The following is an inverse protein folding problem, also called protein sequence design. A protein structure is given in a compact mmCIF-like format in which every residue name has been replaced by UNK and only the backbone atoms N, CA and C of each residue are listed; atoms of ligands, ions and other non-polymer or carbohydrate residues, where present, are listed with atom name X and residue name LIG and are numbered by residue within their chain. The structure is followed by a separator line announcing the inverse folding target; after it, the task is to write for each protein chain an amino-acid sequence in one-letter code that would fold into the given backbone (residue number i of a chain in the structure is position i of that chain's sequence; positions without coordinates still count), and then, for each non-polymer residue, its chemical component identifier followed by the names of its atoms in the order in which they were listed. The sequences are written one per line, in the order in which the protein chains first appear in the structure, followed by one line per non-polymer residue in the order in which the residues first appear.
data_IF_142059242221
#
_entry.id   IF_142059242221
#
_cell.length_a   1.000
_cell.length_b   1.000
_cell.length_c   1.000
_cell.angle_alpha   90.00
_cell.angle_beta   90.00
_cell.angle_gamma   90.00
#
_symmetry.space_group_name_H-M   'P 1'
#
loop_
_entity.id
_entity.type
_entity.pdbx_description
1 polymer ?
#
# COMPACT_ATOMS: atom_id res chain seq x y z
N UNK A 1 5.50 34.60 18.43
CA UNK A 1 4.59 33.82 16.96
C UNK A 1 5.77 34.15 16.26
N UNK A 2 6.12 33.12 15.59
CA UNK A 2 6.98 32.60 14.24
C UNK A 2 5.77 33.32 13.10
N UNK A 3 6.11 34.24 12.30
CA UNK A 3 5.81 34.79 11.21
C UNK A 3 5.88 33.72 9.85
N UNK A 4 5.00 32.77 9.37
CA UNK A 4 4.92 32.00 8.49
C UNK A 4 4.58 32.41 6.93
N UNK A 5 5.56 32.53 6.11
CA UNK A 5 5.57 33.07 5.06
C UNK A 5 4.85 31.72 4.15
N UNK A 6 3.50 32.09 3.34
CA UNK A 6 2.31 31.39 2.72
C UNK A 6 2.68 31.54 1.36
N UNK A 7 3.62 32.29 0.30
CA UNK A 7 3.23 32.94 -0.91
C UNK A 7 3.46 34.16 -0.80
N UNK A 8 3.78 34.69 -2.32
CA UNK A 8 3.77 35.71 -2.64
C UNK A 8 2.68 36.17 -3.71
N UNK A 9 2.28 37.34 -3.55
CA UNK A 9 1.09 37.51 -4.59
C UNK A 9 1.81 39.07 -5.49
N UNK A 10 1.93 38.66 -6.80
CA UNK A 10 2.98 39.53 -7.68
C UNK A 10 1.69 39.98 -9.05
N UNK A 11 1.60 41.62 -8.71
CA UNK A 11 0.70 42.20 -10.21
C UNK A 11 1.93 42.90 -10.83
N UNK A 12 1.76 42.37 -12.23
CA UNK A 12 2.17 43.34 -13.29
C UNK A 12 1.39 44.28 -13.13
N UNK A 13 2.19 45.92 -13.21
CA UNK A 13 1.44 46.94 -13.11
C UNK A 13 2.10 47.17 -14.54
N UNK A 14 1.17 47.44 -15.98
CA UNK A 14 1.46 47.67 -17.14
C UNK A 14 0.87 49.08 -17.53
N UNK A 15 -0.42 49.44 -17.17
CA UNK A 15 -0.82 50.97 -17.69
C UNK A 15 -1.28 51.94 -16.21
N UNK A 16 -2.03 51.35 -15.48
CA UNK A 16 -2.19 52.39 -14.51
C UNK A 16 -1.91 52.35 -12.80
N UNK A 17 -1.85 53.26 -11.99
CA UNK A 17 -1.30 53.47 -10.57
C UNK A 17 -2.28 52.61 -10.02
N UNK A 18 -1.99 51.48 -8.81
CA UNK A 18 -3.15 51.42 -8.10
C UNK A 18 -3.67 52.75 -7.30
N UNK A 19 -5.08 52.36 -6.97
CA UNK A 19 -5.48 53.51 -6.41
C UNK A 19 -5.97 52.97 -4.66
N UNK A 20 -5.86 53.85 -3.30
CA UNK A 20 -5.86 53.17 -2.12
C UNK A 20 -7.26 52.30 -2.24
N UNK A 21 -8.31 52.12 -2.79
CA UNK A 21 -9.33 51.34 -2.73
C UNK A 21 -9.00 49.71 -3.62
N UNK A 22 -8.09 49.84 -4.32
CA UNK A 22 -7.63 48.56 -4.90
C UNK A 22 -6.37 48.18 -4.19
N UNK A 23 -5.64 48.61 -3.07
CA UNK A 23 -4.89 48.25 -2.52
C UNK A 23 -5.50 47.46 -0.94
N UNK A 24 -6.99 48.09 -0.82
CA UNK A 24 -7.89 47.49 0.21
C UNK A 24 -8.44 45.94 -0.18
N UNK A 25 -9.17 46.25 -1.61
CA UNK A 25 -8.99 44.93 -2.14
C UNK A 25 -8.47 43.73 -2.52
N UNK A 26 -7.06 44.41 -2.77
CA UNK A 26 -5.96 43.45 -2.82
C UNK A 26 -5.73 42.71 -1.24
N UNK A 27 -5.50 43.32 -0.31
CA UNK A 27 -5.53 42.77 1.37
C UNK A 27 -6.47 41.88 1.45
N UNK A 28 -7.42 42.26 1.05
CA UNK A 28 -8.96 41.30 1.59
C UNK A 28 -8.43 39.96 0.43
N UNK A 29 -8.10 40.25 -0.33
CA UNK A 29 -8.05 38.93 -1.31
C UNK A 29 -6.89 38.03 -0.99
N UNK A 30 -5.88 38.54 -0.68
CA UNK A 30 -4.63 38.05 0.13
C UNK A 30 -5.02 37.29 1.71
N UNK A 31 -5.95 37.80 2.33
CA UNK A 31 -6.45 37.49 3.73
C UNK A 31 -7.15 36.11 3.45
N UNK A 32 -8.07 36.04 2.68
CA UNK A 32 -9.29 35.28 2.00
C UNK A 32 -8.04 33.73 1.60
N UNK A 33 -7.38 34.14 0.33
CA UNK A 33 -6.24 33.21 -0.23
C UNK A 33 -5.52 32.68 0.97
N UNK A 34 -5.25 33.47 1.93
CA UNK A 34 -3.97 32.82 3.23
C UNK A 34 -5.19 32.22 4.01
N UNK A 35 -6.06 32.32 4.42
CA UNK A 35 -7.60 31.25 5.31
C UNK A 35 -7.54 29.97 4.19
N UNK A 36 -7.17 30.15 2.81
CA UNK A 36 -7.83 28.72 2.26
C UNK A 36 -6.27 28.02 2.31
N UNK A 37 -5.25 28.82 2.67
CA UNK A 37 -4.36 27.73 2.27
C UNK A 37 -3.72 27.64 3.60
N UNK A 38 -4.09 28.13 4.44
CA UNK A 38 -4.14 27.86 5.89
C UNK A 38 -5.30 26.81 6.32
N UNK A 39 -6.59 26.67 6.16
CA UNK A 39 -7.33 25.61 6.23
C UNK A 39 -6.67 23.87 5.10
N UNK A 40 -6.54 24.46 4.19
CA UNK A 40 -6.08 22.83 3.57
C UNK A 40 -4.91 22.34 4.14
N UNK A 41 -4.07 23.35 4.46
CA UNK A 41 -3.17 22.55 5.60
C UNK A 41 -3.46 21.99 6.54
N UNK A 42 -4.27 22.54 7.60
CA UNK A 42 -4.73 21.68 8.46
C UNK A 42 -5.85 20.73 8.15
N UNK A 43 -5.92 20.35 7.09
CA UNK A 43 -6.75 19.13 6.79
C UNK A 43 -5.84 18.42 6.14
N UNK A 44 -5.38 18.34 5.50
CA UNK A 44 -3.83 17.48 5.55
C UNK A 44 -2.89 17.07 6.54
N UNK A 45 -2.90 17.76 7.82
CA UNK A 45 -2.00 18.16 9.25
C UNK A 45 -2.97 16.46 9.70
N UNK A 46 -4.46 16.78 9.57
CA UNK A 46 -5.60 15.89 10.30
C UNK A 46 -5.86 14.38 10.03
N UNK A 47 -5.53 14.96 7.96
CA UNK A 47 -5.60 13.66 7.70
C UNK A 47 -4.59 12.37 7.56
N UNK A 48 -3.33 12.74 7.75
CA UNK A 48 -2.19 12.27 8.17
C UNK A 48 -2.31 11.88 9.87
N UNK A 49 -2.60 12.65 10.53
CA UNK A 49 -2.52 12.49 11.76
C UNK A 49 -3.56 11.44 12.16
N UNK A 50 -4.79 11.54 11.33
CA UNK A 50 -5.79 10.35 11.24
C UNK A 50 -5.27 8.83 10.65
N UNK A 51 -4.62 8.69 9.58
CA UNK A 51 -3.55 7.78 9.08
C UNK A 51 -2.92 7.28 10.47
N UNK A 52 -2.04 7.68 11.05
CA UNK A 52 -0.91 7.73 11.68
C UNK A 52 -1.45 6.72 12.84
N UNK A 53 -2.93 6.99 13.59
CA UNK A 53 -3.12 6.80 14.51
C UNK A 53 -4.20 5.37 14.12
N UNK A 54 -4.87 5.47 13.47
CA UNK A 54 -5.21 4.32 12.47
C UNK A 54 -4.51 3.02 12.59
N UNK A 55 -3.19 3.61 12.01
CA UNK A 55 -2.25 2.63 11.70
C UNK A 55 -1.64 1.91 13.53
N UNK A 56 -1.29 2.69 14.56
CA UNK A 56 -0.94 2.38 15.84
C UNK A 56 -1.96 1.60 16.52
N UNK A 57 -3.12 2.15 16.37
CA UNK A 57 -4.56 2.22 17.41
C UNK A 57 -5.90 0.78 16.87
N UNK A 58 -5.01 0.37 15.10
CA UNK A 58 -5.94 -0.85 14.64
C UNK A 58 -5.02 -1.95 14.05
N UNK A 59 -4.08 -1.11 13.72
CA UNK A 59 -3.28 -2.18 12.90
C UNK A 59 -2.10 -2.96 13.42
N UNK A 60 -1.53 -2.06 14.60
CA UNK A 60 -0.32 -2.58 15.27
C UNK A 60 -0.85 -3.02 17.02
N UNK A 61 -2.33 -2.47 17.05
CA UNK A 61 -2.68 -2.81 18.49
C UNK A 61 -2.57 -4.72 18.55
N UNK A 62 -1.98 -5.07 19.58
CA UNK A 62 -2.50 -6.60 20.04
C UNK A 62 -3.65 -6.79 20.73
N UNK A 63 -5.19 -5.60 20.52
CA UNK A 63 -5.90 -5.64 20.88
C UNK A 63 -6.78 -7.02 20.63
N UNK A 64 -7.00 -7.75 21.12
CA UNK A 64 -8.00 -9.27 20.79
C UNK A 64 -9.79 -8.22 21.24
N UNK A 65 -9.68 -7.25 21.63
CA UNK A 65 -11.10 -6.68 21.45
C UNK A 65 -11.59 -6.14 20.10
N UNK A 66 -12.95 -7.09 20.03
CA UNK A 66 -13.53 -6.63 18.55
C UNK A 66 -13.70 -5.48 18.69
N UNK A 67 -14.30 -4.99 19.24
CA UNK A 67 -15.33 -3.70 19.76
C UNK A 67 -14.42 -2.19 19.84
N UNK A 68 -13.26 -2.68 20.68
CA UNK A 68 -11.96 -1.80 20.13
C UNK A 68 -12.14 -1.22 18.49
N UNK A 69 -11.50 -2.33 18.34
CA UNK A 69 -11.63 -2.24 16.74
C UNK A 69 -12.07 -1.93 15.90
N UNK A 70 -13.52 -1.41 16.22
CA UNK A 70 -14.52 -1.11 15.72
C UNK A 70 -14.95 0.27 15.73
N UNK A 71 -14.92 0.34 17.16
CA UNK A 71 -14.58 1.79 17.54
C UNK A 71 -13.60 2.92 16.81
N UNK A 72 -12.53 2.16 16.37
CA UNK A 72 -11.34 3.14 16.08
C UNK A 72 -11.74 3.08 14.65
N UNK A 73 -12.25 2.00 14.04
CA UNK A 73 -12.49 2.01 12.51
C UNK A 73 -13.61 3.27 12.09
N UNK A 74 -14.38 3.00 12.92
CA UNK A 74 -15.87 4.49 12.95
C UNK A 74 -14.85 5.69 12.94
N UNK A 75 -14.13 6.04 13.93
CA UNK A 75 -13.39 7.22 14.35
C UNK A 75 -12.63 7.73 13.13
N UNK A 76 -12.13 6.25 12.29
CA UNK A 76 -11.19 6.77 11.12
C UNK A 76 -11.76 6.64 9.91
N UNK A 77 -13.50 6.43 9.98
CA UNK A 77 -13.93 6.10 8.43
C UNK A 77 -13.68 5.47 7.76
N UNK A 78 -13.15 4.02 8.43
CA UNK A 78 -13.01 2.62 8.02
C UNK A 78 -13.86 1.59 7.83
N UNK A 79 -14.48 1.26 6.47
CA UNK A 79 -15.97 0.54 6.82
C UNK A 79 -15.07 -1.18 6.74
N UNK A 80 -15.21 -1.34 8.11
CA UNK A 80 -15.24 -2.73 8.75
C UNK A 80 -16.36 -3.92 8.16
N UNK A 81 -17.12 -3.25 7.80
CA UNK A 81 -18.61 -4.55 7.01
C UNK A 81 -18.05 -4.87 5.79
N UNK A 82 -17.41 -4.42 5.21
CA UNK A 82 -16.74 -4.37 3.81
C UNK A 82 -15.56 -5.83 3.72
N UNK A 83 -15.89 -6.56 2.39
CA UNK A 83 -14.73 -7.26 2.41
C UNK A 83 -13.21 -6.57 2.18
N UNK A 84 -12.24 -6.74 1.73
CA UNK A 84 -11.19 -6.29 1.79
C UNK A 84 -9.44 -6.74 1.23
N UNK A 85 -8.83 -5.94 0.67
CA UNK A 85 -7.88 -6.78 0.53
C UNK A 85 -6.87 -5.19 0.68
N UNK A 86 -5.56 -5.52 1.24
CA UNK A 86 -4.18 -4.74 1.97
C UNK A 86 -3.18 -4.39 0.72
N UNK A 87 -2.84 -3.74 0.10
CA UNK A 87 -2.34 -3.39 -0.83
C UNK A 87 -1.07 -2.39 0.13
N UNK A 88 0.18 -2.98 -0.34
CA UNK A 88 1.46 -1.91 0.68
C UNK A 88 2.32 -2.05 -0.73
N UNK A 89 2.88 -0.48 -0.58
CA UNK A 89 3.83 0.14 -1.37
C UNK A 89 4.35 0.62 -0.42
N UNK A 90 6.19 -0.22 -0.83
CA UNK A 90 7.46 0.46 0.10
C UNK A 90 8.26 0.84 -1.21
N UNK A 91 8.37 2.06 -0.99
CA UNK A 91 9.47 2.99 -1.10
C UNK A 91 10.90 3.07 -0.84
N UNK A 92 11.94 1.99 -1.84
CA UNK A 92 13.11 2.82 -1.26
C UNK A 92 14.04 3.68 -0.77
N UNK A 93 14.47 3.94 0.61
CA UNK A 93 15.42 4.74 0.63
C UNK A 93 14.30 5.73 1.40
N UNK A 94 12.81 6.07 1.10
CA UNK A 94 12.07 6.90 1.96
C UNK A 94 12.52 7.12 3.28
N UNK A 95 13.31 6.33 3.81
CA UNK A 95 13.30 7.30 5.48
C UNK A 95 14.72 7.98 5.69
N UNK A 96 15.36 7.58 4.37
CA UNK A 96 16.97 8.50 4.21
C UNK A 96 16.67 9.64 3.29
N UNK A 97 15.36 9.73 3.00
CA UNK A 97 15.13 10.96 2.02
C UNK A 97 14.82 12.44 3.07
N UNK A 98 15.13 13.53 2.79
CA UNK A 98 14.73 15.07 2.92
C UNK A 98 13.43 15.32 3.44
N UNK A 99 13.35 16.14 4.50
CA UNK A 99 11.82 15.77 4.70
C UNK A 99 10.61 16.45 3.88
N UNK A 100 11.29 17.69 2.55
CA UNK A 100 10.42 17.97 2.04
C UNK A 100 10.17 16.83 0.66
N UNK A 101 10.96 16.23 0.65
CA UNK A 101 10.72 15.24 -0.42
C UNK A 101 9.66 13.71 0.72
N UNK A 102 9.97 13.62 1.30
CA UNK A 102 8.76 12.18 2.51
C UNK A 102 8.03 12.71 1.96
N UNK A 103 7.21 14.36 2.25
CA UNK A 103 6.53 15.15 2.84
C UNK A 103 5.84 14.85 0.84
N UNK A 104 6.33 15.47 -0.18
CA UNK A 104 6.20 15.49 -1.41
C UNK A 104 5.32 13.73 -1.54
N UNK A 105 6.06 13.07 -1.62
CA UNK A 105 5.93 11.72 -1.86
C UNK A 105 4.34 11.38 -1.28
N UNK A 106 4.52 11.53 0.38
CA UNK A 106 3.09 11.05 0.98
C UNK A 106 1.73 12.07 0.61
N UNK A 107 2.28 13.53 -0.20
CA UNK A 107 1.13 14.01 -0.90
C UNK A 107 1.04 13.57 -2.18
N UNK A 108 1.91 13.08 -3.25
CA UNK A 108 1.41 11.99 -4.13
C UNK A 108 0.86 10.63 -4.28
N UNK A 109 1.32 10.46 -2.85
CA UNK A 109 0.65 8.77 -2.50
C UNK A 109 -1.27 9.05 -2.38
N UNK A 110 -1.26 10.19 -1.40
CA UNK A 110 -2.79 10.20 -1.72
C UNK A 110 -3.51 10.85 -2.93
N UNK A 111 -2.99 11.45 -3.87
CA UNK A 111 -3.18 11.35 -5.25
C UNK A 111 -3.56 9.88 -6.13
N UNK A 112 -2.63 9.54 -6.07
CA UNK A 112 -2.18 8.55 -6.35
C UNK A 112 -3.55 7.51 -6.10
N UNK A 113 -3.65 7.15 -5.03
CA UNK A 113 -4.91 6.30 -4.42
C UNK A 113 -6.24 6.79 -4.81
N UNK A 114 -6.13 8.69 -4.94
CA UNK A 114 -7.61 8.76 -5.38
C UNK A 114 -7.94 8.41 -6.96
N UNK A 115 -6.63 8.95 -7.75
CA UNK A 115 -6.75 8.21 -9.04
C UNK A 115 -7.27 7.19 -9.48
N UNK A 116 -6.44 5.93 -8.66
CA UNK A 116 -6.56 4.62 -8.77
C UNK A 116 -8.24 4.48 -8.38
N UNK A 117 -8.84 4.79 -7.25
CA UNK A 117 -9.65 4.40 -6.80
C UNK A 117 -11.49 5.16 -8.11
N UNK A 118 -10.66 5.96 -8.49
CA UNK A 118 -11.89 6.31 -9.56
C UNK A 118 -11.64 5.77 -10.81
N UNK A 119 -10.33 5.47 -10.97
CA UNK A 119 -10.21 5.02 -12.79
C UNK A 119 -10.17 3.46 -12.37
N UNK A 120 -10.40 2.55 -11.06
CA UNK A 120 -10.81 1.02 -10.95
C UNK A 120 -12.31 1.08 -10.51
N UNK A 121 -12.54 1.97 -10.17
CA UNK A 121 -13.98 2.56 -9.11
C UNK A 121 -14.16 1.05 -8.51
N UNK A 122 -13.08 1.20 -7.70
CA UNK A 122 -12.63 0.81 -6.12
C UNK A 122 -12.67 1.54 -4.80
N UNK A 123 -13.47 1.48 -4.16
CA UNK A 123 -13.46 2.42 -2.53
C UNK A 123 -11.73 1.80 -1.93
N UNK A 124 -11.56 2.79 -1.88
CA UNK A 124 -9.84 2.72 -1.08
C UNK A 124 -10.00 3.35 0.10
N UNK A 125 -9.10 2.79 1.39
CA UNK A 125 -9.13 3.55 2.16
C UNK A 125 -7.41 3.80 2.23
N UNK A 126 -7.00 4.92 2.33
CA UNK A 126 -5.33 5.17 2.63
C UNK A 126 -5.07 5.05 3.96
N UNK A 127 -3.56 4.48 4.42
CA UNK A 127 -2.64 4.50 5.96
C UNK A 127 -1.32 4.71 5.34
N UNK A 128 -0.93 5.13 6.23
CA UNK A 128 0.88 5.41 6.18
C UNK A 128 1.35 5.24 7.53
N UNK A 129 2.52 4.18 7.26
CA UNK A 129 3.66 3.24 8.47
C UNK A 129 4.68 3.33 7.93
N UNK A 130 5.39 4.13 8.77
CA UNK A 130 6.81 4.20 8.06
C UNK A 130 7.34 4.62 6.61
N UNK A 131 7.72 3.98 5.91
CA UNK A 131 8.36 3.60 4.37
C UNK A 131 6.99 3.34 3.87
N UNK A 132 5.93 2.24 4.55
CA UNK A 132 4.90 1.74 4.22
C UNK A 132 3.58 2.38 3.84
N UNK A 133 3.33 2.62 2.14
CA UNK A 133 2.35 3.12 1.66
C UNK A 133 0.74 1.93 1.71
N UNK A 134 0.09 2.22 2.56
CA UNK A 134 -1.07 1.05 2.33
C UNK A 134 -2.37 2.04 2.25
N UNK A 135 -2.83 1.16 0.98
CA UNK A 135 -4.03 0.60 0.25
C UNK A 135 -4.89 -0.33 0.39
N UNK A 136 -5.98 0.01 1.68
CA UNK A 136 -7.19 -1.06 1.44
C UNK A 136 -8.06 -1.05 0.66
N UNK A 137 -8.22 -1.47 -0.66
CA UNK A 137 -9.19 -1.69 -1.40
C UNK A 137 -10.68 -2.76 -0.55
N UNK A 138 -11.92 -2.22 -0.58
CA UNK A 138 -13.20 -2.35 0.03
C UNK A 138 -14.02 -2.81 -1.23
N UNK A 139 -14.54 -3.76 -0.97
CA UNK A 139 -15.44 -4.41 -1.98
C UNK A 139 -16.47 -4.77 -0.91
N UNK A 140 -17.89 -4.63 -1.62
CA UNK A 140 -19.40 -5.13 -1.43
C UNK A 140 -18.71 -6.60 -0.65
N UNK A 141 -19.68 -7.34 0.65
CA UNK A 141 -19.62 -8.87 0.43
C UNK A 141 -20.09 -9.61 0.09
N UNK A 142 -21.07 -9.22 -1.01
CA UNK A 142 -21.37 -9.90 -2.61
C UNK A 142 -20.35 -10.41 -2.85
N UNK A 143 -19.63 -9.49 -3.61
CA UNK A 143 -18.21 -9.67 -4.26
C UNK A 143 -17.52 -11.29 -4.27
N UNK A 144 -17.44 -11.84 -5.31
CA UNK A 144 -16.91 -13.27 -5.37
C UNK A 144 -14.97 -12.94 -5.00
N UNK A 145 -14.37 -13.52 -4.46
CA UNK A 145 -13.17 -13.56 -3.64
C UNK A 145 -12.13 -13.60 -5.40
N UNK A 146 -12.69 -14.29 -6.45
CA UNK A 146 -11.50 -14.12 -7.45
C UNK A 146 -11.80 -12.88 -8.19
N UNK A 147 -13.25 -11.96 -8.24
CA UNK A 147 -13.37 -10.76 -8.88
C UNK A 147 -12.44 -9.57 -7.86
N UNK A 148 -12.58 -10.07 -6.48
CA UNK A 148 -11.88 -9.25 -5.62
C UNK A 148 -10.40 -9.37 -5.95
N UNK A 149 -9.60 -10.14 -6.40
CA UNK A 149 -8.43 -10.00 -6.51
C UNK A 149 -8.12 -9.92 -8.00
N UNK A 150 -9.22 -10.33 -9.00
CA UNK A 150 -8.99 -9.64 -10.54
C UNK A 150 -9.09 -7.68 -10.09
N UNK A 151 -9.67 -7.29 -9.62
CA UNK A 151 -9.90 -5.79 -9.46
C UNK A 151 -8.48 -5.51 -8.72
N UNK A 152 -8.06 -6.00 -7.83
CA UNK A 152 -7.22 -5.86 -7.01
C UNK A 152 -6.06 -5.88 -8.27
N UNK A 153 -6.01 -6.78 -8.65
CA UNK A 153 -4.83 -6.93 -9.92
C UNK A 153 -4.63 -5.72 -10.60
N UNK A 154 -5.69 -5.34 -10.95
CA UNK A 154 -6.14 -3.65 -11.91
C UNK A 154 -5.73 -2.80 -11.47
N UNK A 155 -5.42 -2.51 -9.98
CA UNK A 155 -5.31 -1.60 -9.06
C UNK A 155 -3.95 -1.41 -8.95
N UNK A 156 -3.66 -2.88 -8.72
CA UNK A 156 -1.84 -2.74 -8.59
C UNK A 156 -1.13 -2.43 -9.63
N UNK A 157 -1.85 -3.07 -11.05
CA UNK A 157 -1.15 -2.12 -12.40
C UNK A 157 -1.34 -0.86 -12.91
N UNK A 158 -2.51 -0.41 -12.32
CA UNK A 158 -3.09 1.18 -12.07
C UNK A 158 -1.73 2.21 -11.09
N UNK A 159 -1.59 1.14 -10.07
CA UNK A 159 -0.27 1.99 -9.07
C UNK A 159 1.29 2.13 -10.00
N UNK A 160 1.13 0.93 -10.17
CA UNK A 160 2.77 0.42 -10.81
C UNK A 160 2.68 1.89 -12.28
N UNK A 161 1.73 1.68 -13.07
CA UNK A 161 1.57 3.06 -13.48
C UNK A 161 2.16 4.58 -13.40
N UNK A 162 1.38 4.63 -12.38
CA UNK A 162 1.30 6.04 -12.03
C UNK A 162 3.19 5.91 -10.98
N UNK A 163 3.26 5.05 -10.22
CA UNK A 163 4.82 5.18 -9.93
C UNK A 163 5.80 5.48 -10.29
N UNK A 164 5.91 4.36 -11.40
CA UNK A 164 6.63 4.42 -13.11
C UNK A 164 6.74 5.74 -13.64
N UNK A 165 5.55 6.42 -13.60
CA UNK A 165 5.35 7.57 -14.76
C UNK A 165 6.27 8.89 -13.26
N UNK A 166 6.10 8.80 -11.39
CA UNK A 166 6.78 9.24 -10.78
C UNK A 166 8.30 8.98 -11.04
N UNK A 167 9.09 8.25 -11.76
CA UNK A 167 10.19 7.39 -11.24
C UNK A 167 10.62 7.09 -10.07
N UNK A 168 10.08 6.52 -9.05
CA UNK A 168 9.83 5.73 -8.07
C UNK A 168 10.33 4.49 -7.92
N UNK A 169 11.35 4.50 -7.23
CA UNK A 169 11.45 3.20 -6.73
C UNK A 169 10.65 2.61 -5.73
N UNK A 170 10.44 1.50 -6.08
CA UNK A 170 8.94 0.80 -5.20
C UNK A 170 8.89 -0.70 -5.33
N UNK A 171 8.08 -1.39 -4.26
CA UNK A 171 8.07 -2.88 -4.35
C UNK A 171 6.23 -2.54 -4.00
N UNK A 172 5.79 -2.85 -4.15
CA UNK A 172 4.35 -3.91 -3.90
C UNK A 172 4.01 -5.35 -3.36
N UNK A 173 3.25 -5.02 -2.47
CA UNK A 173 3.26 -6.03 -1.86
C UNK A 173 1.34 -6.29 -1.44
N UNK A 174 0.79 -7.39 -1.47
CA UNK A 174 -0.73 -7.69 -1.83
C UNK A 174 -1.07 -8.83 -0.21
N UNK A 175 -2.15 -8.42 0.61
CA UNK A 175 -2.70 -9.75 1.49
C UNK A 175 -3.65 -10.25 0.68
N UNK A 176 -4.34 -11.58 1.23
CA UNK A 176 -5.40 -12.03 0.85
C UNK A 176 -6.64 -11.24 1.41
N UNK A 177 -7.97 -12.04 0.41
CA UNK A 177 -8.99 -11.41 1.14
C UNK A 177 -9.53 -11.72 2.05
N UNK A 178 -9.94 -10.94 3.16
CA UNK A 178 -9.94 -10.28 4.65
C UNK A 178 -11.70 -9.89 4.51
N UNK A 179 -12.54 -10.76 5.37
CA UNK A 179 -14.18 -10.29 5.35
C UNK A 179 -14.32 -10.17 6.70
N UNK A 180 -13.58 -10.21 7.99
CA UNK A 180 -13.89 -10.19 9.22
C UNK A 180 -12.91 -9.47 9.86
N UNK A 181 -13.83 -8.52 10.51
CA UNK A 181 -13.05 -7.29 11.10
C UNK A 181 -11.83 -7.92 11.99
N UNK A 182 -11.51 -9.30 12.05
CA UNK A 182 -10.12 -9.54 12.75
C UNK A 182 -9.07 -9.77 11.35
N UNK A 183 -9.66 -9.55 10.49
CA UNK A 183 -8.47 -9.84 9.36
C UNK A 183 -8.21 -8.17 8.85
N UNK A 184 -7.94 -7.05 9.41
CA UNK A 184 -7.76 -5.94 9.27
C UNK A 184 -6.29 -6.04 9.63
N UNK A 185 -6.06 -6.35 11.00
CA UNK A 185 -4.37 -6.19 11.09
C UNK A 185 -3.44 -7.22 10.19
N UNK A 186 -4.68 -8.80 10.29
CA UNK A 186 -4.05 -9.40 9.76
C UNK A 186 -3.56 -9.61 8.15
N UNK A 187 -4.82 -8.50 7.34
CA UNK A 187 -4.11 -8.23 5.91
C UNK A 187 -3.16 -7.71 5.88
N UNK A 188 -2.70 -6.80 6.82
CA UNK A 188 -1.77 -5.46 7.19
C UNK A 188 -0.81 -6.18 7.06
N UNK A 189 -0.15 -6.97 8.35
CA UNK A 189 0.63 -8.12 8.57
C UNK A 189 1.14 -9.22 7.69
N UNK A 190 0.23 -9.89 6.86
CA UNK A 190 0.23 -10.65 5.80
C UNK A 190 1.02 -9.78 4.22
N UNK A 191 0.79 -8.21 4.21
CA UNK A 191 1.10 -7.67 2.72
C UNK A 191 2.72 -7.23 3.46
N UNK A 192 2.83 -7.02 4.86
CA UNK A 192 4.33 -7.09 5.34
C UNK A 192 5.11 -8.22 4.97
N UNK A 193 4.29 -9.13 5.08
CA UNK A 193 5.21 -10.59 5.11
C UNK A 193 5.87 -10.91 3.96
N UNK A 194 4.63 -10.39 3.01
CA UNK A 194 4.78 -10.65 1.60
C UNK A 194 6.05 -10.55 0.58
N UNK A 195 6.03 -8.98 1.28
CA UNK A 195 7.28 -7.99 0.85
C UNK A 195 8.84 -8.67 0.60
N UNK A 196 9.64 -9.33 1.56
CA UNK A 196 10.78 -9.89 1.53
C UNK A 196 10.61 -11.12 1.39
N UNK A 197 9.59 -12.01 1.18
CA UNK A 197 9.33 -13.18 1.00
C UNK A 197 9.43 -13.29 -0.94
N UNK A 198 8.62 -12.04 -1.18
CA UNK A 198 8.37 -11.83 -2.54
C UNK A 198 9.65 -11.25 -3.20
N UNK A 199 10.53 -10.55 -2.86
CA UNK A 199 12.22 -9.65 -2.99
C UNK A 199 12.93 -11.19 -3.29
N UNK A 200 12.97 -12.07 -2.49
CA UNK A 200 13.83 -12.85 -2.38
C UNK A 200 13.54 -13.95 -3.06
N UNK A 201 12.13 -14.61 -3.33
CA UNK A 201 11.64 -15.79 -4.77
C UNK A 201 11.52 -14.88 -6.15
N UNK A 202 11.07 -13.85 -6.38
CA UNK A 202 11.30 -13.28 -7.43
C UNK A 202 11.72 -12.09 -7.27
N UNK A 203 13.22 -11.45 -7.38
CA UNK A 203 13.65 -10.40 -7.84
C UNK A 203 13.01 -9.66 -8.87
N UNK A 204 12.96 -10.06 -9.87
CA UNK A 204 12.67 -9.14 -11.09
C UNK A 204 11.41 -8.58 -10.98
N UNK A 205 10.49 -9.09 -9.99
CA UNK A 205 9.18 -8.87 -10.33
C UNK A 205 8.93 -7.31 -9.00
N UNK A 206 7.64 -6.70 -9.48
CA UNK A 206 8.08 -5.47 -9.09
C UNK A 206 6.79 -5.86 -7.57
N UNK A 207 5.74 -6.92 -8.03
CA UNK A 207 4.68 -7.09 -7.77
C UNK A 207 4.19 -8.55 -7.01
N UNK A 208 3.82 -8.48 -5.73
CA UNK A 208 4.02 -9.95 -4.96
C UNK A 208 2.47 -10.39 -3.76
N UNK A 209 2.11 -11.12 -4.11
CA UNK A 209 0.80 -11.51 -3.54
C UNK A 209 1.25 -12.69 -2.62
N UNK A 210 0.67 -12.48 -1.59
CA UNK A 210 0.94 -13.00 -0.10
C UNK A 210 0.70 -15.12 -0.42
N UNK A 211 -0.93 -15.00 -1.49
CA UNK A 211 -1.32 -16.10 -1.68
C UNK A 211 -0.51 -17.03 -2.34
N UNK A 212 0.26 -16.52 -3.28
CA UNK A 212 1.19 -17.17 -3.94
C UNK A 212 2.67 -17.56 -3.47
N UNK A 213 2.57 -17.30 -2.07
CA UNK A 213 3.53 -17.54 -0.96
C UNK A 213 3.33 -18.51 0.24
N UNK A 214 1.85 -18.53 0.26
CA UNK A 214 1.52 -19.41 1.26
C UNK A 214 2.17 -20.79 1.63
N UNK A 215 2.64 -21.31 0.67
CA UNK A 215 2.92 -22.58 0.90
C UNK A 215 4.40 -22.43 1.44
N UNK A 216 5.44 -21.55 0.75
CA UNK A 216 6.58 -21.13 1.41
C UNK A 216 6.57 -21.08 2.37
N UNK A 217 5.72 -19.72 2.80
CA UNK A 217 5.65 -18.96 4.25
C UNK A 217 5.50 -20.63 5.68
N UNK A 218 4.64 -20.94 4.80
CA UNK A 218 4.07 -22.60 5.92
C UNK A 218 5.47 -23.84 5.86
N UNK A 219 5.80 -23.48 4.94
CA UNK A 219 7.34 -24.16 4.95
C UNK A 219 8.40 -24.01 5.73
N UNK A 220 8.70 -22.41 5.23
CA UNK A 220 9.70 -21.45 6.57
C UNK A 220 9.35 -21.55 8.13
N UNK A 221 8.21 -21.67 7.97
CA UNK A 221 7.38 -21.06 9.54
C UNK A 221 7.27 -22.35 10.33
N UNK A 222 6.92 -23.43 9.62
CA UNK A 222 6.48 -24.25 10.07
C UNK A 222 7.19 -25.93 10.19
N UNK A 223 8.06 -25.77 9.39
CA UNK A 223 9.20 -26.73 9.66
C UNK A 223 10.76 -26.76 9.97
N UNK A 224 11.17 -27.41 10.84
CA UNK A 224 12.39 -27.73 11.13
C UNK A 224 13.03 -27.75 9.92
N UNK A 225 14.17 -27.96 9.75
CA UNK A 225 15.34 -28.33 9.20
C UNK A 225 15.40 -29.93 8.37
N UNK A 226 14.93 -30.47 9.38
CA UNK A 226 14.89 -31.99 9.41
C UNK A 226 13.79 -32.51 8.95
N UNK A 227 12.44 -31.81 8.40
CA UNK A 227 10.97 -31.90 8.57
C UNK A 227 11.46 -31.91 6.70
N UNK A 228 12.04 -30.27 6.40
CA UNK A 228 12.16 -30.28 5.25
C UNK A 228 13.23 -31.09 4.10
N UNK A 229 14.23 -31.75 5.13
CA UNK A 229 15.46 -32.86 4.54
C UNK A 229 14.33 -33.92 4.33
N UNK A 230 13.14 -34.44 5.52
CA UNK A 230 13.11 -35.48 5.23
C UNK A 230 11.51 -35.44 3.92
N UNK A 231 11.12 -34.50 3.70
CA UNK A 231 10.45 -34.56 2.56
C UNK A 231 11.03 -34.44 1.32
N UNK A 232 12.07 -33.35 1.25
CA UNK A 232 13.46 -33.54 0.21
C UNK A 232 13.87 -34.95 0.12
N UNK A 233 14.39 -35.90 0.90
CA UNK A 233 14.67 -36.70 0.65
C UNK A 233 13.77 -37.98 0.27
N UNK A 234 12.83 -37.95 0.77
CA UNK A 234 11.79 -38.90 0.40
C UNK A 234 11.01 -38.49 -1.30
N UNK A 235 11.20 -37.34 -1.88
CA UNK A 235 10.55 -37.10 -3.33
C UNK A 235 11.15 -36.90 -3.75
N UNK A 236 11.85 -35.65 -3.66
CA UNK A 236 12.69 -34.89 -4.66
C UNK A 236 13.88 -35.52 -5.03
N UNK A 237 14.55 -35.98 -4.00
CA UNK A 237 15.84 -36.62 -3.98
C UNK A 237 15.92 -38.09 -4.53
N UNK A 238 14.90 -38.84 -4.76
CA UNK A 238 14.43 -39.88 -5.39
C UNK A 238 14.16 -39.72 -6.93
N UNK A 239 13.79 -38.52 -7.10
CA UNK A 239 13.66 -38.19 -8.82
C UNK A 239 14.81 -37.65 -9.57
N UNK A 240 15.72 -36.71 -8.38
CA UNK A 240 17.10 -36.11 -9.10
C UNK A 240 18.18 -37.74 -8.99
N UNK A 241 18.44 -38.81 -8.16
CA UNK A 241 19.26 -39.51 -8.36
C UNK A 241 18.65 -40.39 -9.33
N UNK A 242 17.41 -40.36 -9.75
CA UNK A 242 16.82 -41.63 -11.03
C UNK A 242 17.38 -40.72 -12.61
N UNK A 243 16.99 -39.03 -12.00
CA UNK A 243 17.27 -38.62 -13.22
C UNK A 243 18.79 -38.74 -13.83
N UNK A 244 19.38 -38.64 -12.90
CA UNK A 244 20.95 -38.60 -13.08
C UNK A 244 21.41 -40.36 -13.31
N UNK A 245 20.56 -41.46 -12.73
CA UNK A 245 21.25 -42.50 -12.92
C UNK A 245 20.55 -42.42 -14.71
N UNK A 246 19.73 -42.39 -14.82
CA UNK A 246 18.66 -43.01 -16.15
C UNK A 246 19.01 -41.61 -17.39
N UNK A 247 19.54 -40.75 -17.26
CA UNK A 247 19.72 -39.63 -18.54
C UNK A 247 18.48 -38.82 -18.34
N UNK A 248 17.15 -38.76 -17.83
CA UNK A 248 16.06 -38.28 -18.20
C UNK A 248 16.07 -37.38 -17.22
N UNK A 249 14.53 -35.91 -17.36
CA UNK A 249 14.53 -34.51 -17.03
C UNK A 249 13.43 -35.24 -16.80
N UNK A 250 13.09 -35.49 -15.18
CA UNK A 250 11.31 -36.01 -14.93
C UNK A 250 11.53 -34.10 -13.81
N UNK A 251 12.42 -33.87 -13.01
CA UNK A 251 12.59 -33.25 -12.47
C UNK A 251 12.11 -31.65 -12.97
N UNK A 252 12.84 -31.52 -14.22
CA UNK A 252 12.88 -30.33 -14.53
C UNK A 252 11.04 -30.08 -15.72
N UNK A 253 10.75 -31.59 -15.85
CA UNK A 253 9.49 -31.37 -16.51
C UNK A 253 8.31 -31.63 -15.82
N UNK A 254 8.91 -31.87 -13.82
CA UNK A 254 7.45 -31.89 -12.68
C UNK A 254 7.87 -30.14 -12.91
N UNK A 255 8.73 -29.68 -12.79
CA UNK A 255 8.99 -28.23 -12.37
C UNK A 255 8.09 -27.39 -13.34
N UNK A 256 8.25 -27.75 -14.38
CA UNK A 256 7.77 -27.15 -15.94
C UNK A 256 6.03 -27.17 -15.68
N UNK A 257 5.82 -28.62 -15.22
CA UNK A 257 4.21 -28.39 -15.10
C UNK A 257 3.68 -27.84 -14.05
N UNK A 258 4.38 -28.02 -12.91
CA UNK A 258 3.56 -26.95 -11.72
C UNK A 258 3.82 -25.45 -12.12
N UNK A 259 4.68 -25.27 -12.70
CA UNK A 259 4.95 -23.56 -13.51
C UNK A 259 4.09 -23.07 -14.46
N UNK A 260 3.43 -23.99 -15.21
CA UNK A 260 2.03 -23.87 -16.53
C UNK A 260 1.06 -24.42 -15.89
N UNK A 261 0.62 -25.01 -14.42
CA UNK A 261 -0.66 -25.36 -13.91
C UNK A 261 -1.27 -24.01 -13.34
N UNK A 262 -0.57 -22.29 -13.09
CA UNK A 262 -1.07 -21.33 -12.55
C UNK A 262 -2.30 -20.65 -13.53
#
# INVERSE_FOLDING_TARGET
MQKQLFGFLAIPQTVAHLNYTDYRILENVVSIIGIHLLQDRLMSENIKHSQNNFVSNVLLSNSDSKDMIKYYCDIYGFDYTKKRMCVNIDIDDFLNMTYDKRSAIQNNMIRVKNNVSRDCNVNCYYAHFRNNFLIYCLFSKNVSDIDIVSDVRKVTKALQKQLDAAEYKYHISISTVGDAIAHISTSFKQSLDALPLGMKLYPNKKSYMYQDMLVYNLMHSSMNYEQIYGIYSSTVKILDEYDKENNTEFLITLESYIDNFK
#
